data_IF_214304919524
#
_entry.id   IF_214304919524
#
_cell.length_a   1.000
_cell.length_b   1.000
_cell.length_c   1.000
_cell.angle_alpha   90.00
_cell.angle_beta   90.00
_cell.angle_gamma   90.00
#
_symmetry.space_group_name_H-M   'P 1'
#
loop_
_entity.id
_entity.type
_entity.pdbx_description
1 polymer ?
#
# COMPACT_ATOMS: atom_id res chain seq x y z
N UNK A 1 -43.50 -10.91 27.33
CA UNK A 1 -42.46 -9.91 27.64
C UNK A 1 -41.46 -9.97 26.09
N UNK A 2 -40.84 -9.13 25.56
CA UNK A 2 -40.57 -8.84 24.51
C UNK A 2 -39.37 -9.35 24.19
N UNK A 3 -38.92 -10.50 22.96
CA UNK A 3 -37.67 -10.16 22.62
C UNK A 3 -37.44 -9.18 21.24
N UNK A 4 -36.96 -7.98 20.74
CA UNK A 4 -36.45 -8.14 19.23
C UNK A 4 -34.99 -8.47 19.39
N UNK A 5 -34.93 -9.22 18.53
CA UNK A 5 -33.71 -9.46 17.51
C UNK A 5 -34.13 -8.56 16.12
N UNK A 6 -33.42 -7.50 16.65
CA UNK A 6 -33.29 -6.67 15.51
C UNK A 6 -31.58 -5.88 15.32
N UNK A 7 -30.95 -7.05 15.59
CA UNK A 7 -29.47 -6.79 14.59
C UNK A 7 -29.84 -5.66 13.14
N UNK A 8 -29.85 -4.63 12.84
CA UNK A 8 -30.07 -3.85 12.12
C UNK A 8 -28.97 -4.21 11.21
N UNK A 9 -29.64 -4.68 9.67
CA UNK A 9 -28.91 -4.88 8.33
C UNK A 9 -27.53 -3.37 7.71
N UNK A 10 -27.94 -2.83 8.72
CA UNK A 10 -27.08 -1.54 9.01
C UNK A 10 -25.45 -1.52 9.74
N UNK A 11 -25.85 -2.32 10.70
CA UNK A 11 -24.59 -2.82 11.80
C UNK A 11 -23.26 -3.65 10.85
N UNK A 12 -23.81 -4.68 9.82
CA UNK A 12 -23.29 -5.44 9.39
C UNK A 12 -22.69 -4.68 8.06
N UNK A 13 -23.40 -3.85 7.45
CA UNK A 13 -22.27 -2.62 6.59
C UNK A 13 -21.41 -1.80 7.17
N UNK A 14 -21.22 -2.07 8.43
CA UNK A 14 -20.48 -0.93 8.93
C UNK A 14 -19.64 -1.62 10.27
N UNK A 15 -19.41 -3.12 9.30
CA UNK A 15 -18.06 -3.95 9.78
C UNK A 15 -17.20 -4.55 8.87
N UNK A 16 -17.44 -3.80 7.94
CA UNK A 16 -16.68 -3.99 6.11
C UNK A 16 -14.96 -2.99 6.86
N UNK A 17 -14.57 -3.53 7.44
CA UNK A 17 -13.20 -3.07 7.90
C UNK A 17 -12.59 -2.52 6.44
N UNK A 18 -12.29 -1.17 6.57
CA UNK A 18 -12.04 -0.55 5.44
C UNK A 18 -10.59 -1.40 5.19
N UNK A 19 -9.58 -1.39 5.83
CA UNK A 19 -8.21 -1.86 6.04
C UNK A 19 -7.79 -3.26 5.99
N UNK A 20 -9.32 -4.04 5.00
CA UNK A 20 -8.97 -5.38 4.85
C UNK A 20 -7.83 -6.34 4.18
N UNK A 21 -7.39 -4.79 3.06
CA UNK A 21 -6.25 -5.06 2.41
C UNK A 21 -4.86 -5.81 3.17
N UNK A 22 -4.31 -7.04 3.03
CA UNK A 22 -2.92 -7.67 3.07
C UNK A 22 -1.96 -6.75 2.90
N UNK A 23 -0.47 -6.73 3.49
CA UNK A 23 0.47 -6.21 2.92
C UNK A 23 0.96 -6.36 1.67
N UNK A 24 0.05 -7.72 1.37
CA UNK A 24 0.40 -8.51 -0.23
C UNK A 24 -0.77 -7.69 -1.29
N UNK A 25 -1.99 -7.39 -0.53
CA UNK A 25 -2.60 -6.52 -1.24
C UNK A 25 -2.03 -4.73 -1.89
N UNK A 26 -1.44 -4.43 -0.30
CA UNK A 26 -0.98 -3.10 -0.93
C UNK A 26 0.53 -3.33 -1.59
N UNK A 27 0.99 -4.10 -1.79
CA UNK A 27 1.74 -4.23 -2.89
C UNK A 27 1.63 -4.29 -4.44
N UNK A 28 0.25 -4.63 -4.23
CA UNK A 28 -0.62 -5.19 -5.86
C UNK A 28 -1.30 -3.34 -6.00
N UNK A 29 -1.47 -3.13 -5.03
CA UNK A 29 -2.25 -1.42 -5.31
C UNK A 29 -1.43 -0.34 -6.02
N UNK A 30 -2.58 0.29 -6.85
CA UNK A 30 -0.92 1.55 -7.26
C UNK A 30 -1.67 2.82 -6.25
N UNK A 31 -2.36 2.91 -5.36
CA UNK A 31 -2.67 3.60 -4.57
C UNK A 31 -1.74 3.62 -3.09
N UNK A 32 -1.84 4.64 -2.16
CA UNK A 32 -0.83 4.56 -0.99
C UNK A 32 -1.99 3.36 -0.25
N UNK A 33 -0.88 3.15 0.89
CA UNK A 33 -1.14 1.53 1.71
C UNK A 33 -1.88 2.81 2.74
N UNK A 34 -2.95 2.11 3.37
CA UNK A 34 -3.86 2.95 4.34
C UNK A 34 -3.34 3.33 5.71
N UNK A 35 -2.00 3.02 6.14
CA UNK A 35 -1.55 3.61 7.06
C UNK A 35 0.22 3.71 6.78
N UNK A 36 1.18 4.69 7.05
CA UNK A 36 2.27 4.98 6.78
C UNK A 36 2.99 3.86 7.12
N UNK A 37 2.85 3.13 8.47
CA UNK A 37 3.39 1.93 8.53
C UNK A 37 3.67 0.86 7.63
N UNK A 38 2.28 0.14 7.37
CA UNK A 38 2.18 -0.42 5.98
C UNK A 38 2.80 -0.16 4.48
N UNK A 39 2.96 1.65 4.37
CA UNK A 39 3.16 1.65 3.23
C UNK A 39 4.85 1.93 3.42
N UNK A 40 5.42 2.12 4.34
CA UNK A 40 7.00 1.99 4.64
C UNK A 40 7.28 0.64 4.14
N UNK A 41 6.75 -0.35 4.83
CA UNK A 41 6.95 -1.80 4.59
C UNK A 41 7.10 -2.25 2.85
N UNK A 42 5.59 -1.76 2.34
CA UNK A 42 5.73 -1.81 0.82
C UNK A 42 6.46 -1.67 0.17
N UNK A 43 7.56 -0.22 0.70
CA UNK A 43 8.62 0.42 -0.12
C UNK A 43 10.05 -0.25 0.46
N UNK A 44 9.87 -0.85 1.32
CA UNK A 44 11.21 -1.57 1.70
C UNK A 44 11.03 -2.50 0.77
N UNK A 45 10.13 -3.02 0.62
CA UNK A 45 10.04 -4.37 -0.16
C UNK A 45 10.35 -4.48 -1.41
N UNK A 46 9.55 -3.16 -2.34
CA UNK A 46 9.88 -2.57 -3.40
C UNK A 46 11.52 -2.18 -3.97
N UNK A 47 12.34 -1.85 -2.87
CA UNK A 47 13.31 -1.12 -3.11
C UNK A 47 14.05 -2.79 -2.89
N UNK A 48 14.12 -3.63 -2.15
CA UNK A 48 14.57 -5.17 -1.83
C UNK A 48 14.13 -5.90 -3.36
N UNK A 49 13.72 -5.72 -3.89
CA UNK A 49 13.14 -6.39 -5.47
C UNK A 49 13.74 -5.29 -6.39
N UNK A 50 14.11 -4.16 -6.44
CA UNK A 50 14.95 -3.38 -7.30
C UNK A 50 16.02 -3.82 -6.94
N UNK A 51 17.30 -3.80 -5.95
CA UNK A 51 18.31 -4.57 -5.37
C UNK A 51 18.42 -5.74 -6.34
N UNK A 52 17.54 -6.56 -6.10
CA UNK A 52 17.67 -7.94 -6.73
C UNK A 52 17.49 -8.27 -7.81
N UNK A 53 16.85 -7.21 -8.57
CA UNK A 53 17.02 -7.33 -10.50
C UNK A 53 18.46 -6.73 -10.73
N UNK A 54 18.35 -5.31 -10.05
CA UNK A 54 20.15 -5.13 -10.23
C UNK A 54 21.40 -5.94 -10.09
N UNK A 55 21.56 -6.55 -8.91
CA UNK A 55 21.94 -7.64 -9.17
C UNK A 55 21.92 -8.79 -9.79
N UNK A 56 21.20 -9.00 -10.08
CA UNK A 56 20.91 -10.40 -11.15
C UNK A 56 21.31 -9.69 -12.91
N UNK A 57 20.73 -8.36 -13.58
CA UNK A 57 20.95 -7.82 -14.73
C UNK A 57 22.21 -7.23 -14.96
N UNK A 58 22.89 -6.57 -13.33
CA UNK A 58 24.09 -5.84 -13.40
C UNK A 58 24.20 -4.39 -13.74
N UNK A 59 24.50 -3.60 -13.75
CA UNK A 59 24.63 -2.17 -14.19
C UNK A 59 24.86 -2.04 -15.69
N UNK A 60 23.76 -1.41 -15.91
CA UNK A 60 23.46 -0.45 -17.38
C UNK A 60 22.71 0.54 -17.20
N UNK A 61 22.41 1.53 -18.19
CA UNK A 61 21.73 2.79 -18.45
C UNK A 61 20.46 2.43 -18.38
N UNK A 62 19.92 1.54 -18.91
CA UNK A 62 18.70 0.98 -18.76
C UNK A 62 18.01 0.57 -17.38
N UNK A 63 18.36 -0.31 -16.81
CA UNK A 63 18.46 -0.38 -15.47
C UNK A 63 18.60 0.71 -14.30
N UNK A 64 19.34 1.44 -14.54
CA UNK A 64 19.48 3.02 -14.13
C UNK A 64 18.16 3.76 -13.98
N UNK A 65 17.65 3.61 -15.56
CA UNK A 65 16.74 4.71 -16.12
C UNK A 65 14.96 3.94 -15.59
N UNK A 66 15.37 2.49 -15.58
CA UNK A 66 14.20 2.06 -14.60
C UNK A 66 14.27 2.42 -13.34
N UNK A 67 15.16 2.05 -12.39
CA UNK A 67 15.46 2.38 -11.15
C UNK A 67 14.41 3.44 -11.14
N UNK A 68 15.25 4.89 -11.70
CA UNK A 68 14.92 6.25 -11.33
C UNK A 68 13.26 5.86 -11.80
N UNK A 69 12.72 5.48 -12.58
CA UNK A 69 11.60 5.75 -12.76
C UNK A 69 10.50 5.47 -11.69
N UNK A 70 10.70 4.00 -10.78
CA UNK A 70 10.48 3.29 -9.71
C UNK A 70 10.64 3.70 -8.59
N UNK A 71 11.93 4.83 -8.23
CA UNK A 71 11.97 5.66 -7.09
C UNK A 71 10.77 6.97 -7.09
N UNK A 72 11.07 7.23 -8.49
CA UNK A 72 9.74 8.75 -8.45
C UNK A 72 8.48 7.85 -8.38
N UNK A 73 8.29 6.96 -9.37
CA UNK A 73 6.80 6.58 -8.57
C UNK A 73 6.92 6.13 -6.86
N UNK A 74 7.56 5.54 -6.18
CA UNK A 74 7.40 5.07 -5.14
C UNK A 74 7.64 6.76 -3.90
N UNK A 75 8.22 7.40 -4.25
CA UNK A 75 8.33 8.86 -3.92
C UNK A 75 6.80 9.60 -4.00
N UNK A 76 6.38 10.10 -4.75
CA UNK A 76 4.52 10.11 -5.23
C UNK A 76 3.97 9.66 -4.77
N UNK A 77 4.08 8.46 -4.40
CA UNK A 77 2.81 7.62 -3.45
C UNK A 77 2.78 7.70 -2.91
N UNK A 78 3.87 7.69 -1.70
CA UNK A 78 3.89 8.21 -0.39
C UNK A 78 3.45 9.63 -0.53
N UNK A 79 4.26 10.57 -0.81
CA UNK A 79 3.63 12.12 -1.07
C UNK A 79 2.04 11.88 -0.85
N UNK A 80 1.70 10.92 -1.28
CA UNK A 80 -0.10 10.95 -2.11
C UNK A 80 -0.70 10.20 -0.66
N UNK A 81 0.04 9.62 -0.01
CA UNK A 81 -0.25 8.99 1.68
C UNK A 81 -0.27 9.72 2.46
N UNK A 82 0.95 10.65 2.32
CA UNK A 82 0.91 11.65 3.67
C UNK A 82 -0.09 12.75 3.60
N UNK A 83 -0.79 13.35 2.72
CA UNK A 83 -1.90 13.53 2.78
C UNK A 83 -3.25 12.94 2.84
N UNK A 84 -3.22 11.93 2.92
CA UNK A 84 -4.50 10.75 3.24
C UNK A 84 -4.21 10.43 5.25
N UNK A 85 -2.98 10.46 5.27
CA UNK A 85 -3.17 9.98 6.89
C UNK A 85 -2.83 10.95 8.05
N UNK A 86 -2.60 12.43 7.35
CA UNK A 86 -2.53 13.36 8.20
C UNK A 86 -4.25 14.17 8.30
N UNK A 87 -4.99 12.99 7.46
CA UNK A 87 -6.48 14.12 7.75
C UNK A 87 -6.98 12.62 9.05
N UNK A 88 -6.66 11.40 8.94
CA UNK A 88 -7.44 10.93 9.89
C UNK A 88 -6.35 10.54 11.68
#
# INVERSE_FOLDING_TARGET
MHYPAVLEPAMLLCMKQPDEGNLFTDLMEFGPAPTMAREVVVILISLALIGIVFAIVGPSVLVFVAAAVAFVFLGIRFALGLRGWSRS
#
